data_IF_987229237020
#
_entry.id   IF_987229237020
#
_cell.length_a   1.000
_cell.length_b   1.000
_cell.length_c   1.000
_cell.angle_alpha   90.00
_cell.angle_beta   90.00
_cell.angle_gamma   90.00
#
_symmetry.space_group_name_H-M   'P 1'
#
loop_
_entity.id
_entity.type
_entity.pdbx_description
1 polymer ?
#
# COMPACT_ATOMS: atom_id res chain seq x y z
N UNK A 1 -5.62 -31.66 22.61
CA UNK A 1 -4.31 -32.16 21.70
C UNK A 1 -5.57 -33.38 20.86
N UNK A 2 -5.52 -32.71 19.55
CA UNK A 2 -6.34 -33.13 18.80
C UNK A 2 -5.07 -33.26 17.25
N UNK A 3 -4.58 -34.74 17.03
CA UNK A 3 -3.64 -34.75 15.61
C UNK A 3 -4.32 -34.60 14.83
N UNK A 4 -4.83 -34.30 13.60
CA UNK A 4 -5.35 -34.67 12.33
C UNK A 4 -4.24 -34.78 11.23
N UNK A 5 -4.47 -36.32 11.32
CA UNK A 5 -3.69 -36.66 10.00
C UNK A 5 -3.81 -36.38 8.74
N UNK A 6 -2.74 -35.67 7.54
CA UNK A 6 -3.40 -35.10 6.42
C UNK A 6 -2.13 -36.49 5.43
N UNK A 7 -2.58 -37.19 5.07
CA UNK A 7 -2.65 -38.34 4.38
C UNK A 7 -1.91 -37.53 2.90
N UNK A 8 -0.92 -37.41 2.51
CA UNK A 8 -0.98 -36.80 1.00
C UNK A 8 0.05 -38.50 0.26
N UNK A 9 -0.59 -38.71 -0.43
CA UNK A 9 -0.34 -39.79 -1.99
C UNK A 9 -0.96 -39.29 -3.37
N UNK A 10 0.15 -39.06 -3.76
CA UNK A 10 -0.08 -38.50 -4.94
C UNK A 10 1.09 -37.96 -5.90
N UNK A 11 1.54 -39.21 -6.49
CA UNK A 11 2.92 -39.37 -7.31
C UNK A 11 2.65 -38.64 -8.91
N UNK A 12 3.68 -38.41 -9.32
CA UNK A 12 3.95 -38.34 -11.16
C UNK A 12 3.31 -36.56 -11.60
N UNK A 13 4.19 -36.34 -12.53
CA UNK A 13 5.65 -36.48 -13.10
C UNK A 13 5.93 -35.52 -13.74
N UNK A 14 7.52 -35.33 -13.58
CA UNK A 14 8.57 -34.66 -14.17
C UNK A 14 8.28 -34.22 -15.87
N UNK A 15 7.46 -33.25 -16.11
CA UNK A 15 7.74 -32.53 -17.38
C UNK A 15 8.43 -31.64 -17.53
N UNK A 16 9.67 -31.65 -18.35
CA UNK A 16 10.79 -31.25 -18.47
C UNK A 16 9.91 -30.20 -19.75
N UNK A 17 10.24 -28.63 -19.23
CA UNK A 17 9.73 -27.55 -20.54
C UNK A 17 10.48 -27.93 -21.98
N UNK A 18 10.36 -27.91 -23.33
CA UNK A 18 11.28 -28.32 -24.43
C UNK A 18 11.46 -26.27 -24.32
N UNK A 19 12.23 -26.08 -25.16
CA UNK A 19 12.64 -24.80 -25.08
C UNK A 19 12.66 -24.07 -26.90
N UNK A 20 11.36 -23.68 -27.44
CA UNK A 20 11.63 -23.22 -28.84
C UNK A 20 12.39 -22.81 -29.28
N UNK A 21 13.39 -23.18 -30.21
CA UNK A 21 14.68 -22.24 -31.35
C UNK A 21 14.27 -20.98 -31.78
N UNK A 22 14.53 -20.07 -31.17
CA UNK A 22 15.08 -18.58 -32.00
C UNK A 22 14.91 -18.70 -33.45
N UNK A 23 13.62 -18.50 -34.06
CA UNK A 23 13.00 -17.87 -35.39
C UNK A 23 13.84 -16.24 -35.31
N UNK A 24 15.24 -16.20 -36.22
CA UNK A 24 15.51 -14.52 -36.70
C UNK A 24 14.62 -14.21 -37.71
N UNK A 25 14.05 -13.12 -37.09
CA UNK A 25 13.25 -12.39 -38.32
C UNK A 25 13.77 -12.12 -39.94
N UNK A 26 13.50 -12.74 -40.53
CA UNK A 26 13.70 -12.33 -42.11
C UNK A 26 12.48 -11.26 -42.62
N UNK A 27 13.09 -10.13 -43.25
CA UNK A 27 12.69 -9.18 -44.06
C UNK A 27 13.31 -8.25 -43.88
N UNK A 28 13.90 -7.00 -45.06
CA UNK A 28 13.07 -6.69 -46.02
C UNK A 28 13.89 -6.98 -47.55
N UNK A 29 12.73 -7.90 -48.64
CA UNK A 29 13.51 -7.64 -50.16
C UNK A 29 12.80 -6.52 -50.33
N UNK A 30 14.30 -6.31 -51.17
CA UNK A 30 14.44 -5.17 -52.20
C UNK A 30 13.45 -5.29 -53.47
N UNK A 31 12.63 -4.83 -53.54
CA UNK A 31 11.65 -4.92 -54.78
C UNK A 31 12.01 -3.53 -55.84
N UNK A 32 13.25 -3.63 -56.77
CA UNK A 32 13.40 -3.64 -57.73
C UNK A 32 12.21 -3.90 -58.66
N UNK A 33 11.39 -3.28 -58.98
CA UNK A 33 10.73 -3.61 -60.54
C UNK A 33 10.93 -2.15 -61.10
N UNK A 34 11.61 -2.54 -62.26
CA UNK A 34 12.24 -1.37 -63.39
C UNK A 34 11.24 -2.17 -64.40
N UNK A 35 11.15 -0.89 -65.59
CA UNK A 35 10.00 -1.17 -66.64
C UNK A 35 8.59 -1.10 -66.88
N UNK A 36 7.97 -0.31 -67.15
CA UNK A 36 7.03 0.07 -67.89
C UNK A 36 7.17 1.08 -68.61
N UNK A 37 6.49 1.73 -70.16
CA UNK A 37 7.14 2.53 -71.25
C UNK A 37 6.88 3.73 -71.42
N UNK A 38 7.12 4.54 -71.63
CA UNK A 38 7.84 6.07 -72.13
C UNK A 38 6.84 5.96 -73.78
N UNK A 39 6.04 6.42 -73.69
CA UNK A 39 5.64 7.01 -75.03
C UNK A 39 5.77 8.37 -75.49
N UNK A 40 6.01 9.01 -76.03
CA UNK A 40 6.26 10.29 -76.36
C UNK A 40 4.82 11.28 -76.01
N UNK A 41 5.05 12.72 -75.12
CA UNK A 41 4.64 13.86 -76.25
C UNK A 41 5.40 15.16 -75.30
N UNK A 42 6.07 16.39 -75.65
CA UNK A 42 6.27 18.03 -75.75
C UNK A 42 5.88 18.66 -74.58
N UNK A 43 7.26 19.76 -74.58
CA UNK A 43 7.64 20.65 -73.44
C UNK A 43 6.61 21.77 -73.25
N UNK A 44 6.72 22.02 -72.16
CA UNK A 44 6.59 24.05 -71.53
C UNK A 44 6.02 24.22 -70.59
N UNK A 45 6.30 24.86 -69.34
CA UNK A 45 6.44 25.91 -68.30
C UNK A 45 7.13 25.25 -67.20
N UNK A 46 7.91 26.75 -66.80
CA UNK A 46 9.12 26.23 -65.80
C UNK A 46 7.97 27.13 -64.09
N UNK A 47 7.34 26.93 -63.94
CA UNK A 47 6.90 27.50 -62.35
C UNK A 47 5.95 26.48 -61.67
N UNK A 48 6.09 25.27 -61.16
CA UNK A 48 5.81 24.70 -59.93
C UNK A 48 6.75 24.21 -59.03
N UNK A 49 6.88 24.76 -58.30
CA UNK A 49 7.56 24.71 -57.10
C UNK A 49 6.89 23.40 -56.22
N UNK A 50 8.23 22.93 -56.45
CA UNK A 50 8.25 21.21 -55.61
C UNK A 50 8.01 21.15 -54.25
N UNK A 51 7.21 21.78 -53.27
CA UNK A 51 7.00 21.60 -51.81
C UNK A 51 7.25 20.71 -51.37
N UNK A 52 8.39 19.90 -51.16
CA UNK A 52 8.50 18.89 -49.86
C UNK A 52 7.86 18.77 -49.06
N UNK A 53 6.90 17.63 -48.66
CA UNK A 53 5.77 17.19 -47.73
C UNK A 53 7.44 17.12 -46.58
N UNK A 54 7.17 17.98 -45.67
CA UNK A 54 7.80 17.81 -44.34
C UNK A 54 6.93 17.17 -43.65
N UNK A 55 7.04 16.04 -43.10
CA UNK A 55 6.80 14.92 -42.65
C UNK A 55 6.71 15.75 -41.05
N UNK A 56 5.80 16.61 -40.54
CA UNK A 56 5.82 17.38 -38.99
C UNK A 56 4.55 16.63 -38.96
N UNK A 57 4.60 15.87 -37.82
CA UNK A 57 3.64 15.25 -36.64
C UNK A 57 4.46 14.40 -36.27
N UNK A 58 5.46 14.40 -35.16
CA UNK A 58 5.80 14.50 -33.95
C UNK A 58 4.21 14.53 -33.39
N UNK A 59 3.76 13.34 -32.80
CA UNK A 59 2.63 13.13 -31.89
C UNK A 59 2.59 14.13 -31.14
N UNK A 60 1.86 14.65 -30.61
CA UNK A 60 1.96 15.13 -28.95
C UNK A 60 2.26 14.96 -28.41
N UNK A 61 3.52 14.88 -27.64
CA UNK A 61 3.89 13.96 -26.35
C UNK A 61 2.71 14.32 -25.13
N UNK A 62 2.68 13.63 -24.74
CA UNK A 62 1.16 13.88 -23.09
C UNK A 62 1.87 14.67 -22.34
N UNK A 63 1.18 15.78 -22.20
CA UNK A 63 1.83 16.79 -20.92
C UNK A 63 2.56 16.06 -20.33
N UNK A 64 2.48 14.66 -19.25
CA UNK A 64 3.09 14.04 -18.19
C UNK A 64 3.84 13.26 -19.03
N UNK A 65 4.62 13.16 -19.86
CA UNK A 65 5.68 13.39 -20.55
C UNK A 65 6.90 14.42 -20.64
N UNK A 66 6.00 15.44 -20.48
CA UNK A 66 7.28 16.72 -20.60
C UNK A 66 7.29 16.92 -18.89
N UNK A 67 6.94 16.54 -18.00
CA UNK A 67 7.53 16.00 -16.45
C UNK A 67 8.55 15.28 -16.51
N UNK A 68 9.71 15.61 -17.76
CA UNK A 68 11.05 14.31 -17.46
C UNK A 68 11.46 13.84 -16.16
N UNK A 69 11.60 14.38 -15.22
CA UNK A 69 12.19 14.12 -13.81
C UNK A 69 11.01 12.76 -13.62
N UNK A 70 9.58 13.35 -12.89
CA UNK A 70 8.98 12.23 -12.71
C UNK A 70 8.69 11.45 -13.32
N UNK A 71 8.25 11.08 -14.37
CA UNK A 71 7.98 10.43 -15.41
C UNK A 71 9.45 9.21 -14.81
N UNK A 72 10.74 9.88 -15.23
CA UNK A 72 11.57 8.67 -15.25
C UNK A 72 11.57 8.29 -13.87
N UNK A 73 11.29 8.85 -12.81
CA UNK A 73 11.30 8.31 -11.01
C UNK A 73 9.99 7.12 -11.31
N UNK A 74 8.74 7.18 -11.70
CA UNK A 74 7.60 6.32 -11.74
C UNK A 74 8.23 4.92 -12.59
N UNK A 75 9.02 5.13 -13.76
CA UNK A 75 9.16 4.32 -14.79
C UNK A 75 10.35 2.88 -13.81
N UNK A 76 11.46 3.77 -13.04
CA UNK A 76 11.94 3.83 -12.27
C UNK A 76 11.64 2.58 -10.63
N UNK A 77 10.80 3.23 -10.29
CA UNK A 77 10.06 2.48 -9.53
C UNK A 77 9.40 1.20 -10.15
N UNK A 78 8.46 1.59 -11.01
CA UNK A 78 8.00 0.40 -12.24
C UNK A 78 8.69 -0.85 -12.61
N UNK A 79 10.12 -0.09 -12.98
CA UNK A 79 11.38 -1.23 -13.16
C UNK A 79 12.05 -1.80 -11.68
N UNK A 80 12.14 -0.79 -10.47
CA UNK A 80 12.43 -1.97 -9.48
C UNK A 80 11.49 -2.99 -9.11
N UNK A 81 10.40 -2.52 -8.58
CA UNK A 81 9.32 -3.82 -8.59
C UNK A 81 9.35 -4.78 -9.43
N UNK A 82 9.19 -4.86 -10.81
CA UNK A 82 9.66 -5.96 -11.86
C UNK A 82 10.48 -7.16 -11.30
N UNK A 83 12.04 -6.22 -10.88
CA UNK A 83 13.56 -6.72 -11.15
C UNK A 83 12.89 -7.61 -9.90
N UNK A 84 12.72 -6.59 -8.60
CA UNK A 84 12.75 -6.75 -6.85
C UNK A 84 11.73 -6.33 -6.01
N UNK A 85 10.74 -7.44 -6.38
CA UNK A 85 9.64 -6.89 -5.53
C UNK A 85 9.93 -6.40 -4.21
N UNK A 86 10.44 -7.74 -3.85
CA UNK A 86 10.74 -7.70 -2.21
C UNK A 86 11.69 -6.47 -1.58
N UNK A 87 12.55 -6.28 -1.73
CA UNK A 87 13.35 -5.34 -1.79
C UNK A 87 12.58 -4.07 -2.24
N UNK A 88 11.86 -3.75 -3.12
CA UNK A 88 11.27 -2.52 -3.24
C UNK A 88 9.87 -2.03 -2.10
N UNK A 89 9.30 -3.68 -2.16
CA UNK A 89 7.70 -3.67 -1.54
C UNK A 89 9.10 -3.14 0.03
N UNK A 90 9.75 -3.69 0.98
CA UNK A 90 10.11 -3.26 2.08
C UNK A 90 10.80 -1.76 1.95
N UNK A 91 11.78 -1.07 1.18
CA UNK A 91 11.77 0.24 1.21
C UNK A 91 10.92 0.65 1.17
N UNK A 92 9.76 0.80 0.37
CA UNK A 92 8.70 1.53 -0.05
C UNK A 92 7.75 1.49 1.81
N UNK A 93 7.61 0.61 1.96
CA UNK A 93 6.61 0.32 3.05
C UNK A 93 7.66 1.46 4.41
N UNK A 94 9.00 1.19 4.06
CA UNK A 94 9.88 1.97 5.08
C UNK A 94 9.37 3.46 5.02
N UNK A 95 9.40 3.83 3.74
CA UNK A 95 8.95 5.39 3.62
C UNK A 95 8.09 5.60 3.77
N UNK A 96 6.69 4.62 3.60
CA UNK A 96 5.07 4.94 3.85
C UNK A 96 5.40 5.41 5.09
N UNK A 97 5.68 4.61 6.13
CA UNK A 97 5.92 5.00 7.40
C UNK A 97 6.13 5.61 8.46
N UNK A 98 7.87 5.72 7.52
CA UNK A 98 8.80 7.22 7.96
C UNK A 98 7.75 8.56 7.46
N UNK A 99 7.46 8.76 6.54
CA UNK A 99 6.69 10.12 5.87
C UNK A 99 5.37 9.60 6.80
N UNK A 100 4.35 8.82 7.20
CA UNK A 100 3.34 8.65 7.18
C UNK A 100 3.23 9.05 9.33
N UNK A 101 4.34 8.58 10.28
CA UNK A 101 4.20 9.07 11.11
C UNK A 101 5.08 10.47 11.30
N UNK A 102 6.16 11.37 10.74
CA UNK A 102 6.30 12.52 10.27
C UNK A 102 5.10 13.49 10.08
N UNK A 103 4.47 13.26 9.56
CA UNK A 103 2.70 13.50 8.94
C UNK A 103 2.31 13.81 10.33
N UNK A 104 1.99 12.53 10.89
CA UNK A 104 1.13 12.39 12.15
C UNK A 104 1.55 13.08 13.43
N UNK A 105 3.02 13.31 13.05
CA UNK A 105 3.58 13.80 14.48
C UNK A 105 3.37 15.78 14.39
N UNK A 106 3.75 16.10 12.93
CA UNK A 106 3.64 17.46 12.52
C UNK A 106 2.19 17.95 12.93
N UNK A 107 0.94 17.10 12.26
CA UNK A 107 -0.69 17.35 12.83
C UNK A 107 -1.01 17.57 14.45
N UNK A 108 -0.12 16.59 15.53
CA UNK A 108 -0.54 16.65 16.84
C UNK A 108 0.29 18.12 17.12
N UNK A 109 0.92 19.03 16.66
CA UNK A 109 1.94 19.99 16.93
C UNK A 109 2.69 19.86 18.51
N UNK A 110 2.99 18.35 18.57
CA UNK A 110 4.11 18.00 19.67
C UNK A 110 5.76 18.30 19.09
N UNK A 111 6.23 18.22 20.34
CA UNK A 111 7.97 18.12 20.12
C UNK A 111 8.30 16.60 19.67
N UNK A 112 8.95 16.77 17.83
CA UNK A 112 9.03 15.55 17.30
C UNK A 112 10.13 14.38 18.19
N UNK A 113 9.12 13.35 18.15
CA UNK A 113 9.85 12.31 18.97
C UNK A 113 10.21 10.72 17.75
N UNK A 114 12.16 11.35 17.67
CA UNK A 114 12.16 10.20 17.09
C UNK A 114 12.36 8.84 17.36
N UNK A 115 11.66 8.55 18.83
CA UNK A 115 11.92 6.96 18.93
C UNK A 115 10.58 6.53 18.68
N UNK A 116 9.36 7.41 18.81
CA UNK A 116 8.20 6.94 18.10
C UNK A 116 8.71 6.31 16.55
N UNK A 117 9.15 7.31 16.02
CA UNK A 117 9.21 6.79 14.23
C UNK A 117 10.64 5.70 14.12
N UNK A 118 11.69 5.45 14.75
CA UNK A 118 12.00 4.56 14.77
C UNK A 118 10.83 3.16 15.38
N UNK A 119 10.19 3.09 16.04
CA UNK A 119 9.56 2.01 15.87
C UNK A 119 8.46 2.02 14.99
N UNK A 120 7.82 3.09 14.18
CA UNK A 120 7.32 2.73 13.05
C UNK A 120 7.90 2.60 12.16
N UNK A 121 8.98 2.49 11.77
CA UNK A 121 10.25 1.69 10.84
C UNK A 121 10.43 0.39 11.11
N UNK A 122 10.96 0.10 12.26
CA UNK A 122 10.83 -1.16 12.88
C UNK A 122 9.67 -1.70 13.03
N UNK A 123 7.79 -1.64 13.00
CA UNK A 123 6.73 -2.35 12.48
C UNK A 123 6.72 -2.85 11.41
N UNK A 124 7.04 -1.45 10.29
CA UNK A 124 7.42 -1.52 8.83
C UNK A 124 8.04 -2.80 8.19
N UNK A 125 9.18 -2.91 8.85
CA UNK A 125 10.20 -3.43 8.33
C UNK A 125 9.91 -5.54 8.65
N UNK A 126 9.26 -5.23 9.86
CA UNK A 126 8.76 -6.64 9.89
C UNK A 126 7.08 -7.04 9.68
N UNK A 127 6.47 -6.04 9.01
CA UNK A 127 5.35 -6.36 8.14
C UNK A 127 5.56 -6.68 6.57
N UNK A 128 6.46 -5.76 6.16
CA UNK A 128 6.89 -5.33 4.66
C UNK A 128 6.45 -6.74 3.68
N UNK A 129 7.24 -7.76 4.19
CA UNK A 129 7.32 -9.27 3.30
C UNK A 129 5.74 -9.54 3.70
N UNK A 130 5.89 -10.08 4.90
CA UNK A 130 4.20 -10.57 5.34
C UNK A 130 3.21 -10.05 4.53
N UNK A 131 3.16 -8.98 3.95
CA UNK A 131 2.08 -7.58 3.52
C UNK A 131 2.48 -8.14 2.19
N UNK A 132 3.43 -8.20 1.55
CA UNK A 132 3.31 -8.27 0.12
C UNK A 132 3.03 -9.84 -0.34
N UNK A 133 3.64 -11.05 1.19
CA UNK A 133 2.99 -12.23 0.23
C UNK A 133 1.81 -12.73 0.07
N UNK A 134 0.98 -11.39 1.09
CA UNK A 134 -0.57 -11.79 1.51
C UNK A 134 -1.10 -11.50 -0.08
N UNK A 135 -0.80 -9.80 -0.27
CA UNK A 135 -1.71 -9.59 -2.02
C UNK A 135 -0.78 -10.37 -2.72
N UNK A 136 0.24 -10.93 -3.05
CA UNK A 136 0.67 -12.16 -4.15
C UNK A 136 -0.48 -13.42 -3.95
N UNK A 137 -0.36 -13.87 -2.45
CA UNK A 137 -1.91 -14.71 -2.46
C UNK A 137 -3.08 -14.73 -2.89
N UNK A 138 -3.45 -13.08 -2.48
CA UNK A 138 -4.70 -12.91 -2.53
C UNK A 138 -4.94 -12.65 -4.23
N UNK A 139 -4.24 -11.97 -5.07
CA UNK A 139 -3.42 -11.94 -6.59
C UNK A 139 -3.41 -13.35 -7.14
N UNK A 140 -3.66 -14.74 -6.70
CA UNK A 140 -3.23 -15.99 -7.11
C UNK A 140 -4.54 -16.58 -7.26
N UNK A 141 -4.75 -16.73 -5.83
CA UNK A 141 -6.06 -17.68 -5.64
C UNK A 141 -7.63 -17.06 -5.75
N UNK A 142 -7.89 -15.74 -6.10
CA UNK A 142 -9.09 -15.47 -6.52
C UNK A 142 -9.33 -15.09 -8.15
N UNK A 143 -9.35 -15.42 -8.44
CA UNK A 143 -9.59 -15.16 -10.29
C UNK A 143 -10.59 -15.74 -10.45
N UNK A 144 -11.27 -15.49 -10.87
CA UNK A 144 -13.22 -15.85 -11.30
C UNK A 144 -13.21 -15.81 -13.32
N UNK A 145 -13.76 -16.30 -13.39
CA UNK A 145 -14.09 -15.55 -15.48
C UNK A 145 -15.03 -13.72 -14.83
N UNK A 146 -15.87 -13.14 -13.72
CA UNK A 146 -16.17 -11.97 -14.10
C UNK A 146 -14.38 -11.13 -13.23
N UNK A 147 -14.54 -10.43 -14.34
CA UNK A 147 -13.25 -9.53 -13.20
C UNK A 147 -13.81 -8.59 -12.29
N UNK A 148 -15.08 -8.03 -12.16
CA UNK A 148 -15.78 -8.08 -10.95
C UNK A 148 -15.71 -8.30 -10.30
N UNK A 149 -15.97 -9.78 -10.16
CA UNK A 149 -16.56 -10.88 -8.55
C UNK A 149 -14.57 -11.19 -8.42
N UNK A 150 -14.07 -11.27 -9.28
CA UNK A 150 -12.27 -11.34 -8.48
C UNK A 150 -12.05 -10.55 -7.55
N UNK A 151 -12.27 -9.26 -8.56
CA UNK A 151 -11.90 -7.55 -7.41
C UNK A 151 -12.74 -7.42 -5.85
N UNK A 152 -13.94 -8.23 -6.17
CA UNK A 152 -15.00 -7.85 -4.98
C UNK A 152 -14.09 -8.62 -4.11
N UNK A 153 -14.08 -10.14 -4.51
CA UNK A 153 -13.81 -10.96 -3.58
C UNK A 153 -12.33 -10.94 -2.89
N UNK A 154 -11.36 -10.12 -3.61
CA UNK A 154 -10.15 -10.10 -3.07
C UNK A 154 -10.38 -8.59 -1.80
N UNK A 155 -11.26 -8.07 -3.00
CA UNK A 155 -11.36 -6.72 -1.58
C UNK A 155 -12.07 -7.29 -0.29
N UNK A 156 -13.05 -8.17 -0.47
CA UNK A 156 -13.75 -7.99 0.91
C UNK A 156 -12.65 -9.86 1.64
N UNK A 157 -12.27 -10.37 0.89
CA UNK A 157 -11.04 -11.40 1.93
C UNK A 157 -10.22 -10.20 2.30
N UNK A 158 -9.36 -9.27 1.87
CA UNK A 158 -8.46 -8.26 2.48
C UNK A 158 -9.92 -7.86 3.90
N UNK A 159 -10.74 -7.28 3.67
CA UNK A 159 -11.18 -6.39 4.17
C UNK A 159 -11.88 -7.29 5.54
N UNK A 160 -11.75 -8.57 5.55
CA UNK A 160 -12.62 -9.53 6.62
C UNK A 160 -11.33 -10.46 7.21
N UNK A 161 -10.11 -10.40 6.58
CA UNK A 161 -9.03 -11.19 7.33
C UNK A 161 -7.59 -10.55 7.42
N UNK A 162 -7.22 -9.98 6.52
CA UNK A 162 -6.12 -9.11 6.58
C UNK A 162 -6.40 -7.88 7.43
N UNK A 163 -7.02 -7.09 7.29
CA UNK A 163 -7.22 -5.34 7.91
C UNK A 163 -7.26 -5.58 9.32
N UNK A 164 -8.41 -6.86 10.11
CA UNK A 164 -7.87 -6.60 11.57
C UNK A 164 -6.43 -7.27 11.60
N UNK A 165 -6.14 -8.22 11.25
CA UNK A 165 -5.20 -8.55 11.68
C UNK A 165 -3.74 -8.30 11.43
N UNK A 166 -3.51 -7.25 10.20
CA UNK A 166 -2.66 -6.06 9.97
C UNK A 166 -3.04 -5.24 11.54
N UNK A 167 -3.25 -4.84 11.47
CA UNK A 167 -4.31 -3.63 12.40
C UNK A 167 -3.78 -3.82 13.79
N UNK A 168 -4.39 -5.52 14.61
CA UNK A 168 -3.89 -5.83 15.57
C UNK A 168 -2.52 -5.73 15.52
N UNK A 169 -1.72 -6.60 14.62
CA UNK A 169 -0.30 -6.43 14.61
C UNK A 169 0.34 -4.97 15.12
N UNK A 170 -0.45 -3.91 14.37
CA UNK A 170 0.27 -2.84 14.12
C UNK A 170 0.06 -1.92 15.73
N UNK A 171 -1.26 -2.09 15.90
CA UNK A 171 -1.75 -1.65 17.39
C UNK A 171 -0.61 -1.98 18.64
N UNK A 172 -1.06 -3.49 18.76
CA UNK A 172 -0.27 -4.10 19.21
C UNK A 172 1.42 -4.16 19.22
N UNK A 173 2.23 -3.81 18.06
CA UNK A 173 3.42 -3.77 17.92
C UNK A 173 3.83 -2.22 18.47
N UNK A 174 3.02 -1.11 18.26
CA UNK A 174 3.30 -0.04 18.87
C UNK A 174 3.07 -0.30 20.06
N UNK A 175 2.13 -0.85 21.16
CA UNK A 175 1.87 -0.82 21.99
C UNK A 175 3.49 -1.44 22.55
N UNK A 176 3.53 -3.09 22.29
CA UNK A 176 4.42 -3.53 23.38
C UNK A 176 6.19 -2.55 22.50
N UNK A 177 6.19 -1.77 21.66
CA UNK A 177 7.34 -1.49 21.89
C UNK A 177 7.81 0.06 22.88
N UNK A 178 6.42 0.36 22.40
CA UNK A 178 6.31 1.60 23.86
C UNK A 178 6.92 1.39 24.88
N UNK A 179 6.42 0.12 25.85
CA UNK A 179 7.03 -0.87 26.96
C UNK A 179 5.93 -0.87 28.13
N UNK A 180 4.70 -1.06 26.96
CA UNK A 180 3.43 -1.41 27.73
C UNK A 180 3.37 -2.85 28.26
N UNK A 181 2.29 -3.21 29.02
CA UNK A 181 2.19 -4.55 29.66
C UNK A 181 1.32 -5.23 28.63
N UNK A 182 1.29 -6.58 28.53
CA UNK A 182 0.07 -7.43 27.67
C UNK A 182 -1.18 -6.76 27.96
N UNK A 183 -1.88 -6.51 29.07
CA UNK A 183 -3.46 -6.12 29.62
C UNK A 183 -3.00 -4.86 28.73
N UNK A 184 -2.35 -3.78 29.05
CA UNK A 184 -2.54 -2.65 28.30
C UNK A 184 -2.32 -2.62 26.63
N UNK A 185 -1.63 -3.40 26.19
CA UNK A 185 -1.77 -4.25 25.10
C UNK A 185 -3.03 -4.74 24.14
N UNK A 186 -3.42 -5.41 24.58
CA UNK A 186 -4.95 -5.74 24.98
C UNK A 186 -6.02 -5.07 24.85
N UNK A 187 -5.75 -3.85 25.85
CA UNK A 187 -7.19 -2.69 25.82
C UNK A 187 -6.73 -1.97 24.85
N UNK A 188 -5.73 -1.63 24.13
CA UNK A 188 -5.61 -0.66 23.14
C UNK A 188 -5.71 -1.45 21.87
N UNK A 189 -5.62 -2.49 21.45
CA UNK A 189 -6.33 -3.35 20.62
C UNK A 189 -7.51 -3.56 20.36
N UNK A 190 -8.34 -3.23 21.31
CA UNK A 190 -9.66 -3.52 21.69
C UNK A 190 -10.59 -1.87 21.19
N UNK A 191 -9.90 -1.19 21.44
CA UNK A 191 -10.29 0.65 21.39
C UNK A 191 -9.59 0.52 19.93
N UNK A 192 -8.85 0.85 19.35
CA UNK A 192 -8.34 1.17 17.92
C UNK A 192 -8.86 0.25 16.67
N UNK A 193 -8.51 -1.37 16.90
CA UNK A 193 -8.82 -2.04 15.74
C UNK A 193 -9.98 -2.05 15.44
N UNK A 194 -11.02 -1.84 16.13
CA UNK A 194 -12.94 -2.01 15.44
C UNK A 194 -12.67 -0.76 14.89
N UNK A 195 -12.51 0.58 15.45
CA UNK A 195 -12.53 2.26 14.80
C UNK A 195 -11.78 2.12 13.07
N UNK A 196 -10.47 1.43 13.17
CA UNK A 196 -9.61 1.29 12.22
C UNK A 196 -10.24 0.42 10.93
N UNK A 197 -11.06 -0.62 11.50
CA UNK A 197 -11.62 -1.53 10.66
C UNK A 197 -12.91 -0.79 9.87
N UNK A 198 -13.34 -0.54 10.66
CA UNK A 198 -14.70 0.48 10.03
C UNK A 198 -14.23 1.45 9.09
N UNK A 199 -13.71 2.41 9.71
CA UNK A 199 -12.97 3.22 9.12
C UNK A 199 -12.41 2.90 7.53
N UNK A 200 -11.41 1.90 7.84
CA UNK A 200 -11.04 1.07 6.13
C UNK A 200 -12.00 0.47 5.40
N UNK A 201 -13.20 0.35 5.64
CA UNK A 201 -14.10 -0.25 5.17
C UNK A 201 -15.35 0.85 4.37
N UNK A 202 -14.66 2.21 5.32
CA UNK A 202 -15.62 3.49 4.61
C UNK A 202 -14.43 3.98 3.31
N UNK A 203 -13.17 4.07 3.54
CA UNK A 203 -12.26 4.28 2.54
C UNK A 203 -12.12 3.80 1.30
N UNK A 204 -11.59 2.58 1.85
CA UNK A 204 -11.00 1.92 0.80
C UNK A 204 -11.81 1.85 -0.19
N UNK A 205 -13.14 1.22 -0.37
CA UNK A 205 -14.13 1.13 -1.79
C UNK A 205 -14.04 2.51 -2.49
N UNK A 206 -14.15 3.56 -1.70
CA UNK A 206 -13.91 4.98 -2.88
C UNK A 206 -12.71 4.60 -3.43
N UNK A 207 -11.48 4.93 -2.29
CA UNK A 207 -10.39 4.45 -3.39
C UNK A 207 -9.97 3.96 -4.23
N UNK A 208 -10.69 2.31 -4.17
CA UNK A 208 -10.92 1.61 -5.45
C UNK A 208 -11.80 2.18 -6.44
N UNK A 209 -12.76 2.67 -6.17
CA UNK A 209 -13.56 2.71 -7.35
C UNK A 209 -13.11 3.65 -8.14
N UNK A 210 -12.55 5.04 -7.15
CA UNK A 210 -11.58 6.01 -8.16
C UNK A 210 -10.59 5.61 -9.13
N UNK A 211 -9.46 4.53 -8.30
CA UNK A 211 -8.72 4.12 -9.26
C UNK A 211 -8.66 3.52 -10.24
N UNK A 212 -9.78 2.44 -10.03
CA UNK A 212 -10.41 2.03 -11.36
C UNK A 212 -10.99 2.61 -12.49
N UNK A 213 -11.75 3.97 -11.99
CA UNK A 213 -12.05 4.93 -13.03
C UNK A 213 -11.61 5.90 -13.33
N UNK A 214 -10.58 6.36 -12.70
CA UNK A 214 -9.76 7.55 -13.57
C UNK A 214 -8.00 7.50 -13.17
N UNK A 215 -7.85 6.23 -13.22
CA UNK A 215 -6.05 6.04 -12.72
C UNK A 215 -5.61 4.80 -13.42
N UNK A 216 -4.92 5.10 -14.64
CA UNK A 216 -4.58 4.16 -15.54
C UNK A 216 -3.77 2.95 -14.34
N UNK A 217 -4.23 1.78 -15.48
CA UNK A 217 -3.66 0.64 -14.82
C UNK A 217 -1.66 0.93 -14.32
N UNK A 218 -0.68 1.88 -14.80
CA UNK A 218 0.26 1.73 -14.63
C UNK A 218 0.99 2.74 -13.46
N UNK A 219 0.33 3.73 -13.32
CA UNK A 219 0.21 4.49 -12.74
C UNK A 219 -0.79 4.05 -10.63
N UNK A 220 -1.24 3.48 -10.60
CA UNK A 220 -2.39 2.95 -9.59
C UNK A 220 -1.48 2.55 -8.46
N UNK A 221 -0.28 1.79 -8.55
CA UNK A 221 0.69 1.54 -7.73
C UNK A 221 0.98 2.85 -7.27
N UNK A 222 1.13 3.42 -7.25
CA UNK A 222 2.06 5.11 -6.93
C UNK A 222 0.92 5.85 -6.26
N UNK A 223 -0.11 6.00 -6.54
CA UNK A 223 -1.98 6.37 -6.21
C UNK A 223 -1.79 5.93 -4.97
N UNK A 224 -1.99 4.33 -5.31
CA UNK A 224 -1.78 3.46 -3.56
C UNK A 224 -0.90 3.81 -2.46
N UNK A 225 0.08 4.02 -3.18
CA UNK A 225 1.12 4.61 -2.31
C UNK A 225 1.06 5.85 -1.61
N UNK A 226 0.56 6.75 -2.10
CA UNK A 226 0.12 8.43 -1.77
C UNK A 226 -1.24 7.79 -0.49
N UNK A 227 -1.81 7.19 -0.65
CA UNK A 227 -3.42 7.26 -0.20
C UNK A 227 -2.46 6.32 1.30
N UNK A 228 -1.84 5.02 0.92
CA UNK A 228 -1.42 4.61 1.96
C UNK A 228 -0.19 5.95 3.06
N UNK A 229 0.73 6.69 2.48
CA UNK A 229 1.37 7.54 3.47
C UNK A 229 -0.13 8.22 4.60
N UNK A 230 -1.43 8.72 3.85
CA UNK A 230 -2.36 9.30 4.67
C UNK A 230 -3.37 8.52 5.47
N UNK A 231 -3.58 7.24 4.92
CA UNK A 231 -3.26 5.97 6.02
C UNK A 231 -2.89 5.94 7.25
N UNK A 232 -1.89 5.95 7.13
CA UNK A 232 -0.22 5.48 7.87
C UNK A 232 -0.49 6.64 8.97
N UNK A 233 -0.68 7.58 8.38
CA UNK A 233 -0.81 9.15 9.48
C UNK A 233 -1.93 9.25 10.51
N UNK A 234 -3.46 8.14 9.63
CA UNK A 234 -4.01 7.95 10.25
C UNK A 234 -4.49 6.87 11.44
N UNK A 235 -3.48 5.98 11.14
CA UNK A 235 -2.97 4.61 11.78
C UNK A 235 -2.30 5.32 13.35
N UNK A 236 -1.29 6.55 13.07
CA UNK A 236 -0.62 6.93 13.86
C UNK A 236 -1.00 7.87 14.79
N UNK A 237 -2.17 8.36 14.21
CA UNK A 237 -3.24 9.58 14.93
C UNK A 237 -3.99 8.63 15.97
N UNK A 238 -4.62 7.69 15.41
CA UNK A 238 -5.48 6.67 16.27
C UNK A 238 -5.01 5.70 17.19
N UNK A 239 -3.40 5.78 17.34
CA UNK A 239 -2.51 4.88 17.90
C UNK A 239 -1.95 6.01 19.19
N UNK A 240 -1.97 7.48 18.69
CA UNK A 240 -1.56 8.57 19.64
C UNK A 240 -2.34 8.87 20.56
N UNK A 241 -4.15 8.96 20.20
CA UNK A 241 -5.54 9.21 20.88
C UNK A 241 -5.47 7.91 21.63
N UNK A 242 -5.30 6.98 21.34
CA UNK A 242 -5.78 6.03 22.53
C UNK A 242 -4.47 5.66 24.03
N UNK A 243 -3.25 6.49 23.33
CA UNK A 243 -2.41 6.19 24.33
C UNK A 243 -2.76 7.16 25.50
N UNK A 244 -3.14 8.74 24.80
CA UNK A 244 -3.66 9.63 25.68
C UNK A 244 -4.53 9.37 26.36
N UNK A 245 -5.54 8.71 25.75
CA UNK A 245 -7.38 8.26 26.51
C UNK A 245 -6.49 7.38 27.66
N UNK A 246 -5.14 6.43 27.57
CA UNK A 246 -5.75 5.78 28.34
C UNK A 246 -4.23 6.06 29.65
N UNK A 247 -3.61 6.98 29.20
CA UNK A 247 -2.62 7.88 30.17
C UNK A 247 -3.63 8.77 31.35
N UNK A 248 -4.56 9.26 29.88
CA UNK A 248 -5.80 10.26 31.11
C UNK A 248 -6.63 9.79 32.58
N UNK A 249 -6.85 7.82 32.10
CA UNK A 249 -8.04 6.91 32.57
C UNK A 249 -6.95 6.51 33.87
N UNK A 250 -5.14 6.36 33.90
CA UNK A 250 -4.52 6.26 34.80
C UNK A 250 -4.36 7.50 36.00
N UNK A 251 -4.23 8.91 35.29
CA UNK A 251 -4.19 10.11 36.57
C UNK A 251 -5.38 9.97 37.18
N UNK A 252 -6.69 9.93 36.06
CA UNK A 252 -8.44 10.28 36.91
C UNK A 252 -8.07 8.55 37.85
N UNK A 253 -8.18 7.91 37.57
CA UNK A 253 -8.39 6.69 38.89
C UNK A 253 -7.28 6.70 39.80
N UNK A 254 -6.03 7.40 39.71
CA UNK A 254 -5.17 7.58 40.80
C UNK A 254 -6.13 8.47 41.87
N UNK A 255 -6.33 10.01 41.23
CA UNK A 255 -7.02 11.08 42.09
C UNK A 255 -7.98 10.25 42.88
N UNK A 256 -9.46 9.53 41.95
CA UNK A 256 -10.60 9.14 42.95
C UNK A 256 -10.18 7.65 43.68
N UNK A 257 -9.10 7.03 43.69
CA UNK A 257 -8.62 6.23 44.54
C UNK A 257 -8.10 7.18 46.11
N UNK A 258 -7.64 7.74 45.42
CA UNK A 258 -6.61 8.77 46.80
C UNK A 258 -7.63 9.47 47.41
N UNK A 259 -9.33 10.03 46.72
CA UNK A 259 -10.22 10.86 47.76
C UNK A 259 -10.84 9.91 48.29
N UNK A 260 -11.24 8.59 47.62
CA UNK A 260 -12.05 7.43 48.48
C UNK A 260 -11.32 7.13 49.94
N UNK A 261 -10.03 6.61 49.89
CA UNK A 261 -8.80 6.49 51.10
C UNK A 261 -8.97 7.52 52.07
N UNK A 262 -8.90 8.94 51.53
CA UNK A 262 -9.13 10.07 52.17
C UNK A 262 -10.55 10.21 52.92
N UNK A 263 -11.65 10.04 52.63
CA UNK A 263 -12.93 9.95 52.93
C UNK A 263 -12.70 8.66 53.90
N UNK A 264 -12.22 7.65 53.17
CA UNK A 264 -12.84 6.41 54.01
C UNK A 264 -11.99 6.63 55.59
N UNK A 265 -11.12 7.08 55.46
CA UNK A 265 -9.82 7.40 56.51
C UNK A 265 -10.69 8.63 57.78
N UNK A 266 -11.04 9.47 57.08
CA UNK A 266 -11.94 10.82 58.04
C UNK A 266 -13.62 9.87 58.30
N UNK A 267 -14.22 9.02 57.96
CA UNK A 267 -14.83 8.40 58.38
C UNK A 267 -14.33 7.47 59.79
N UNK A 268 -13.79 7.03 59.38
CA UNK A 268 -13.12 6.22 60.46
C UNK A 268 -12.43 6.43 61.75
N UNK A 269 -11.87 7.66 61.78
CA UNK A 269 -11.31 8.20 63.09
C UNK A 269 -12.54 9.69 63.51
N UNK A 270 -13.58 9.89 62.77
CA UNK A 270 -14.86 10.37 63.28
C UNK A 270 -15.43 9.48 64.24
N UNK A 271 -15.58 7.96 63.51
CA UNK A 271 -16.37 6.87 64.08
C UNK A 271 -15.75 6.52 65.32
N UNK A 272 -14.28 6.60 65.65
CA UNK A 272 -13.59 6.51 66.94
C UNK A 272 -13.23 7.31 68.05
N UNK A 273 -14.36 9.01 67.47
CA UNK A 273 -14.62 9.74 68.70
C UNK A 273 -15.86 9.76 69.12
N UNK A 274 -16.68 9.07 68.50
CA UNK A 274 -18.07 9.20 69.02
C UNK A 274 -18.43 7.58 70.09
N UNK A 275 -17.47 6.42 70.12
CA UNK A 275 -17.15 5.46 70.67
C UNK A 275 -16.46 5.49 71.97
#
# INVERSE_FOLDING_TARGET
MAVLVMRTAGRTLLRRPYLPKKQQPLSKRHNTTSSTPTTHAKPDDPAKSVSIPVPNTVGAIPIWQRLGPISRGFQAYGRSQRKRPLATQFVSSLVIFFLGDISAQNISGEEYDYKRTLRALAISAGSSIPNYKWFMFLNSHFNYTSKALSLVTKVTVNQIVFAPSFNTYFFGMQSLLSGDTLPQVWERIKQTVPTSVVNSCKVWPAVTAFSFTFIDPQYRSIFAGVIAIGWQTYLSFLNRKAERAAAANMIGGHSEKSQMDITAKDTRENQAFEA
#
